data_IF_798426672937
#
_entry.id   IF_798426672937
#
_cell.length_a   1.000
_cell.length_b   1.000
_cell.length_c   1.000
_cell.angle_alpha   90.00
_cell.angle_beta   90.00
_cell.angle_gamma   90.00
#
_symmetry.space_group_name_H-M   'P 1'
#
loop_
_entity.id
_entity.type
_entity.pdbx_description
1 polymer ?
#
# COMPACT_ATOMS: atom_id res chain seq x y z
N UNK A 1 -0.32 -0.59 36.85
CA UNK A 1 -0.16 1.16 36.03
C UNK A 1 0.53 1.46 36.13
N UNK A 2 1.49 2.06 35.16
CA UNK A 2 1.77 3.17 34.88
C UNK A 2 2.04 3.50 33.18
N UNK A 3 1.34 4.66 32.86
CA UNK A 3 1.56 5.40 31.67
C UNK A 3 1.23 4.53 30.27
N UNK A 4 0.04 4.33 29.71
CA UNK A 4 -0.29 4.32 28.24
C UNK A 4 -1.42 5.29 27.62
N UNK A 5 -1.41 6.13 28.29
CA UNK A 5 -2.90 7.30 28.50
C UNK A 5 -2.68 8.27 27.30
N UNK A 6 -1.79 8.69 27.69
CA UNK A 6 -0.82 9.29 26.53
C UNK A 6 -0.67 9.79 25.27
N UNK A 7 -0.62 8.82 24.86
CA UNK A 7 -0.11 7.76 23.41
C UNK A 7 -1.56 7.71 22.61
N UNK A 8 -2.07 6.89 22.97
CA UNK A 8 -3.52 6.86 23.21
C UNK A 8 -4.38 7.44 22.55
N UNK A 9 -4.50 8.82 23.32
CA UNK A 9 -5.24 9.88 23.70
C UNK A 9 -5.14 10.68 22.21
N UNK A 10 -3.70 10.56 22.00
CA UNK A 10 -3.28 11.95 20.52
C UNK A 10 -2.87 11.11 19.89
N UNK A 11 -3.58 9.83 19.58
CA UNK A 11 -3.63 9.30 18.38
C UNK A 11 -5.19 9.08 18.03
N UNK A 12 -6.02 8.55 19.24
CA UNK A 12 -7.68 8.67 18.61
C UNK A 12 -7.95 10.32 18.61
N UNK A 13 -7.34 11.78 19.12
CA UNK A 13 -7.80 13.10 18.27
C UNK A 13 -7.10 13.09 16.67
N UNK A 14 -5.99 12.37 16.02
CA UNK A 14 -5.31 12.44 14.92
C UNK A 14 -6.41 11.47 14.35
N UNK A 15 -6.73 10.37 14.34
CA UNK A 15 -7.42 9.18 13.58
C UNK A 15 -8.66 9.90 13.35
N UNK A 16 -9.39 10.72 14.43
CA UNK A 16 -10.29 11.40 14.48
C UNK A 16 -10.58 12.34 13.39
N UNK A 17 -9.45 13.32 13.67
CA UNK A 17 -9.37 14.68 12.54
C UNK A 17 -9.50 14.16 11.07
N UNK A 18 -8.59 12.94 10.51
CA UNK A 18 -8.31 12.42 9.46
C UNK A 18 -9.47 11.70 8.99
N UNK A 19 -10.17 10.78 9.57
CA UNK A 19 -11.91 10.14 9.24
C UNK A 19 -12.69 11.31 8.61
N UNK A 20 -12.77 12.57 9.38
CA UNK A 20 -13.62 13.62 9.49
C UNK A 20 -13.37 14.08 8.36
N UNK A 21 -12.22 14.39 7.92
CA UNK A 21 -11.78 15.05 6.98
C UNK A 21 -11.95 14.31 5.55
N UNK A 22 -11.51 12.78 5.16
CA UNK A 22 -11.82 11.61 4.52
C UNK A 22 -13.07 11.78 4.48
N UNK A 23 -14.03 11.52 5.03
CA UNK A 23 -15.69 11.78 4.69
C UNK A 23 -16.18 12.99 4.82
N UNK A 24 -15.62 13.79 4.83
CA UNK A 24 -15.83 15.63 4.23
C UNK A 24 -15.59 15.92 2.65
N UNK A 25 -14.21 15.15 1.95
CA UNK A 25 -14.08 14.97 0.93
C UNK A 25 -14.54 13.81 -0.02
N UNK A 26 -15.50 13.18 0.49
CA UNK A 26 -15.84 11.77 -0.08
C UNK A 26 -14.41 11.22 -0.56
N UNK A 27 -13.59 10.87 -0.19
CA UNK A 27 -12.52 10.34 -0.07
C UNK A 27 -12.80 8.88 0.74
N UNK A 28 -13.33 8.90 1.38
CA UNK A 28 -14.23 7.64 2.27
C UNK A 28 -15.42 7.36 2.42
N UNK A 29 -15.92 6.68 3.57
CA UNK A 29 -17.37 6.40 4.20
C UNK A 29 -17.71 7.26 5.14
N UNK A 30 -18.97 8.06 5.07
CA UNK A 30 -19.24 8.83 5.83
C UNK A 30 -18.91 8.66 7.31
N UNK A 31 -18.44 9.19 7.97
CA UNK A 31 -18.63 9.33 9.36
C UNK A 31 -19.74 9.69 10.19
N UNK A 32 -20.38 8.71 10.78
CA UNK A 32 -21.55 9.44 11.89
C UNK A 32 -21.25 9.26 13.06
N UNK A 33 -20.11 8.95 13.58
CA UNK A 33 -19.90 9.46 14.67
C UNK A 33 -18.56 8.64 15.68
N UNK A 34 -18.23 8.90 16.40
CA UNK A 34 -16.73 8.58 17.02
C UNK A 34 -16.82 8.41 18.60
N UNK A 35 -16.44 7.51 19.18
CA UNK A 35 -16.63 6.98 20.34
C UNK A 35 -15.54 6.42 21.55
N UNK A 36 -15.35 6.03 22.84
CA UNK A 36 -14.17 5.57 23.13
C UNK A 36 -13.87 4.17 22.73
N UNK A 37 -12.86 3.56 21.95
CA UNK A 37 -12.75 2.10 21.41
C UNK A 37 -13.15 1.91 20.02
N UNK A 38 -13.94 3.51 19.03
CA UNK A 38 -14.02 2.99 18.10
C UNK A 38 -15.12 3.77 17.15
N UNK A 39 -16.12 3.81 16.20
CA UNK A 39 -16.28 4.84 14.94
C UNK A 39 -17.84 4.16 14.45
N UNK A 40 -18.63 4.79 14.09
CA UNK A 40 -19.76 4.71 13.21
C UNK A 40 -19.65 5.40 11.98
N UNK A 41 -19.42 4.16 10.81
CA UNK A 41 -19.56 4.73 9.31
C UNK A 41 -20.32 4.67 8.45
N UNK A 42 -20.05 4.71 7.14
CA UNK A 42 -21.74 4.25 6.10
C UNK A 42 -21.13 3.21 5.71
N UNK A 43 -21.84 1.95 5.71
CA UNK A 43 -21.64 1.13 4.61
C UNK A 43 -21.38 0.74 3.70
N UNK A 44 -20.71 0.70 2.94
CA UNK A 44 -20.27 0.95 1.24
C UNK A 44 -20.81 -0.69 1.00
N UNK A 45 -21.59 -0.88 0.00
CA UNK A 45 -21.81 -1.93 -0.74
C UNK A 45 -21.07 -2.33 -2.18
N UNK A 46 -19.57 -2.69 -1.38
CA UNK A 46 -18.79 -3.32 -2.26
C UNK A 46 -18.10 -4.62 -1.87
N UNK A 47 -17.33 -5.36 -2.91
CA UNK A 47 -16.31 -5.93 -2.40
C UNK A 47 -14.93 -5.29 -2.46
N UNK A 48 -14.16 -6.05 -1.63
CA UNK A 48 -12.53 -5.70 -1.68
C UNK A 48 -12.03 -6.34 -3.21
N UNK A 49 -10.99 -5.60 -3.76
CA UNK A 49 -10.48 -6.29 -4.67
C UNK A 49 -9.82 -7.36 -4.12
N UNK A 50 -9.66 -8.42 -5.20
CA UNK A 50 -8.27 -9.72 -5.17
C UNK A 50 -7.11 -9.53 -5.71
N UNK A 51 -6.02 -9.85 -4.68
CA UNK A 51 -4.69 -10.06 -4.90
C UNK A 51 -4.44 -9.82 -6.71
N UNK A 52 -5.21 -11.12 -7.65
CA UNK A 52 -5.02 -10.89 -8.93
C UNK A 52 -5.53 -9.84 -9.51
N UNK A 53 -6.42 -8.91 -9.39
CA UNK A 53 -7.00 -7.58 -9.75
C UNK A 53 -5.94 -6.49 -9.91
N UNK A 54 -5.02 -6.66 -9.03
CA UNK A 54 -4.35 -5.62 -8.76
C UNK A 54 -3.12 -5.27 -9.96
N UNK A 55 -2.59 -6.52 -10.82
CA UNK A 55 -2.67 -6.10 -12.14
C UNK A 55 -3.25 -5.72 -13.36
N UNK A 56 -4.59 -5.78 -13.11
CA UNK A 56 -5.16 -5.43 -14.57
C UNK A 56 -5.10 -3.79 -14.12
N UNK A 57 -4.79 -3.61 -15.93
CA UNK A 57 -4.36 -2.25 -16.30
C UNK A 57 -5.12 -1.16 -15.95
N UNK A 58 -6.30 -1.58 -16.24
CA UNK A 58 -7.24 -0.10 -15.86
C UNK A 58 -7.46 -0.05 -13.97
N UNK A 59 -7.77 -0.95 -13.78
CA UNK A 59 -7.55 -0.77 -12.13
C UNK A 59 -6.91 -0.40 -11.68
N UNK A 60 -5.36 -0.70 -12.07
CA UNK A 60 -4.10 -0.58 -11.52
C UNK A 60 -3.41 1.32 -11.80
N UNK A 61 -4.30 1.57 -13.23
CA UNK A 61 -4.54 3.58 -13.25
C UNK A 61 -5.57 3.58 -12.52
N UNK A 62 -6.58 3.52 -12.26
CA UNK A 62 -7.51 3.64 -11.22
C UNK A 62 -7.08 3.95 -10.10
N UNK A 63 -6.41 3.29 -9.43
CA UNK A 63 -5.91 3.23 -8.25
C UNK A 63 -4.71 4.28 -7.95
N UNK A 64 -3.62 4.27 -9.00
CA UNK A 64 -2.89 5.13 -9.03
C UNK A 64 -3.15 6.60 -9.17
N UNK A 65 -4.38 6.92 -9.14
CA UNK A 65 -4.94 8.40 -9.83
C UNK A 65 -5.47 8.20 -8.08
N UNK A 66 -6.51 6.95 -7.32
CA UNK A 66 -6.61 7.57 -6.31
C UNK A 66 -5.76 7.65 -5.36
N UNK A 67 -4.71 7.24 -5.15
CA UNK A 67 -3.47 7.14 -4.34
C UNK A 67 -2.94 8.59 -4.75
N UNK A 68 -2.63 9.45 -5.87
CA UNK A 68 -2.15 10.72 -6.01
C UNK A 68 -3.12 11.79 -5.72
N UNK A 69 -4.34 11.20 -5.70
CA UNK A 69 -5.28 12.23 -5.09
C UNK A 69 -5.03 12.18 -3.32
N UNK A 70 -5.10 10.90 -2.44
CA UNK A 70 -4.36 11.15 -1.27
C UNK A 70 -3.16 11.94 -1.11
N UNK A 71 -2.18 11.51 -1.67
CA UNK A 71 -0.83 12.31 -1.98
C UNK A 71 -1.22 14.09 -1.84
N UNK A 72 -2.29 14.15 -2.06
CA UNK A 72 -2.60 15.36 -3.09
C UNK A 72 -2.65 16.29 -1.56
N UNK A 73 -3.42 15.48 -0.78
CA UNK A 73 -4.78 16.29 0.35
C UNK A 73 -3.46 17.15 1.26
N UNK A 74 -4.19 17.61 2.07
CA UNK A 74 -3.80 19.09 2.71
C UNK A 74 -4.12 18.76 4.45
N UNK A 75 -4.16 17.85 4.93
CA UNK A 75 -4.48 17.25 6.22
C UNK A 75 -3.48 17.88 7.58
N UNK A 76 -4.24 17.91 8.40
CA UNK A 76 -3.34 19.35 9.62
C UNK A 76 -3.24 18.34 10.34
N UNK A 77 -2.21 17.71 10.23
CA UNK A 77 -1.12 17.05 11.29
C UNK A 77 0.34 17.40 11.21
N UNK A 78 1.17 16.70 11.60
CA UNK A 78 2.35 17.05 11.62
C UNK A 78 3.12 16.31 10.03
N UNK A 79 3.42 17.29 9.57
CA UNK A 79 3.96 17.37 8.11
C UNK A 79 5.40 16.33 7.69
N UNK A 80 5.83 16.27 8.72
CA UNK A 80 7.83 15.39 8.90
C UNK A 80 7.21 14.01 8.26
N UNK A 81 7.84 13.38 7.81
CA UNK A 81 7.64 11.87 7.29
C UNK A 81 8.46 10.91 8.54
N UNK A 82 8.48 11.46 9.86
CA UNK A 82 8.44 10.75 10.92
C UNK A 82 7.35 9.21 11.38
N UNK A 83 6.75 8.95 10.60
CA UNK A 83 5.64 7.79 11.05
C UNK A 83 6.58 6.88 10.89
N UNK A 84 6.99 6.31 9.73
CA UNK A 84 7.56 4.56 8.93
C UNK A 84 8.67 4.79 10.04
N UNK A 85 9.40 5.75 10.34
CA UNK A 85 10.76 5.15 11.66
C UNK A 85 10.23 5.43 13.26
N UNK A 86 9.47 6.07 13.35
CA UNK A 86 8.83 5.86 14.87
C UNK A 86 8.17 4.49 15.08
N UNK A 87 7.49 4.51 13.89
CA UNK A 87 6.50 3.10 13.77
C UNK A 87 7.63 1.85 14.38
N UNK A 88 8.71 1.85 13.33
CA UNK A 88 10.03 0.61 12.86
C UNK A 88 10.12 0.95 14.11
N UNK A 89 11.13 1.81 15.13
CA UNK A 89 11.90 1.65 16.27
C UNK A 89 10.58 1.60 17.55
N UNK A 90 9.42 1.66 17.17
CA UNK A 90 8.38 1.44 18.41
C UNK A 90 8.36 -0.36 18.16
N UNK A 91 7.96 -0.79 17.40
CA UNK A 91 7.80 -2.45 16.67
C UNK A 91 9.25 -2.79 17.25
N UNK A 92 10.09 -2.19 17.33
CA UNK A 92 11.46 -2.72 17.48
C UNK A 92 11.69 -3.03 19.18
N UNK A 93 11.41 -2.43 19.59
CA UNK A 93 11.90 -2.01 21.48
C UNK A 93 10.65 -3.14 21.71
N UNK A 94 9.12 -3.28 21.01
CA UNK A 94 8.86 -5.09 21.51
C UNK A 94 9.14 -6.02 21.00
N UNK A 95 10.01 -6.44 19.80
CA UNK A 95 10.28 -7.32 19.40
C UNK A 95 11.72 -7.73 20.30
N UNK A 96 12.32 -7.10 20.93
CA UNK A 96 13.43 -6.82 21.60
C UNK A 96 12.89 -7.41 23.30
N UNK A 97 11.89 -7.22 23.81
CA UNK A 97 11.36 -8.20 24.78
C UNK A 97 10.64 -9.15 24.89
N UNK A 98 10.58 -9.99 23.82
CA UNK A 98 9.84 -11.10 23.27
C UNK A 98 10.64 -12.43 23.97
N UNK A 99 10.27 -12.83 24.75
CA UNK A 99 10.76 -14.38 25.57
C UNK A 99 10.21 -14.93 25.02
N UNK A 100 11.41 -15.76 24.50
CA UNK A 100 11.84 -16.69 23.23
C UNK A 100 10.40 -18.44 23.98
N UNK A 101 10.93 -18.22 25.33
CA UNK A 101 10.58 -19.47 26.26
C UNK A 101 8.59 -19.57 26.37
N UNK A 102 8.13 -18.34 26.01
CA UNK A 102 6.91 -17.78 26.32
C UNK A 102 6.17 -18.56 24.47
N UNK A 103 7.14 -19.13 23.41
CA UNK A 103 6.81 -19.15 22.22
C UNK A 103 6.45 -20.76 22.27
N UNK A 104 5.95 -20.77 21.36
CA UNK A 104 5.23 -22.53 21.41
C UNK A 104 6.06 -23.42 20.45
N UNK A 105 6.75 -24.50 21.08
CA UNK A 105 7.35 -25.63 21.02
C UNK A 105 8.05 -25.16 19.57
N UNK A 106 6.38 -25.78 18.43
CA UNK A 106 6.85 -25.94 17.32
C UNK A 106 7.05 -24.41 16.60
N UNK A 107 7.02 -23.27 17.08
CA UNK A 107 7.58 -22.27 16.29
C UNK A 107 8.62 -21.47 16.96
N UNK A 108 9.41 -22.31 18.11
CA UNK A 108 10.33 -21.64 18.90
C UNK A 108 11.92 -21.94 17.87
N UNK A 109 11.98 -22.90 16.77
CA UNK A 109 13.28 -22.56 16.22
C UNK A 109 13.15 -21.55 15.23
N UNK A 110 11.94 -21.59 14.17
CA UNK A 110 11.86 -20.07 13.39
C UNK A 110 11.76 -19.20 14.12
N UNK A 111 11.13 -18.46 15.13
CA UNK A 111 11.51 -17.28 15.91
C UNK A 111 12.82 -16.87 16.53
N UNK A 112 13.56 -18.33 17.14
CA UNK A 112 14.98 -18.18 17.41
C UNK A 112 15.94 -17.64 16.70
N UNK A 113 15.94 -18.17 15.24
CA UNK A 113 16.34 -17.73 13.88
C UNK A 113 16.51 -16.00 13.64
N UNK A 114 14.81 -16.00 13.31
CA UNK A 114 14.70 -14.89 13.64
C UNK A 114 15.07 -13.57 14.69
N UNK A 115 14.25 -13.80 15.82
CA UNK A 115 14.99 -13.02 16.83
C UNK A 115 16.75 -13.15 17.01
N UNK A 116 17.66 -13.78 16.42
CA UNK A 116 19.09 -13.39 16.44
C UNK A 116 19.91 -12.07 15.06
N UNK A 117 18.23 -12.13 14.54
CA UNK A 117 18.62 -10.93 13.27
C UNK A 117 18.98 -9.48 13.85
N UNK A 118 20.07 -9.10 13.39
CA UNK A 118 20.66 -7.57 13.97
C UNK A 118 20.18 -6.35 13.48
N UNK A 119 18.47 -6.36 13.76
CA UNK A 119 17.88 -5.60 13.24
C UNK A 119 17.88 -3.92 13.57
N UNK A 120 18.53 -3.71 14.71
CA UNK A 120 19.30 -2.63 15.05
C UNK A 120 20.30 -2.02 13.97
N UNK A 121 21.21 -2.61 13.71
CA UNK A 121 22.17 -2.36 12.46
C UNK A 121 21.39 -1.79 11.47
N UNK A 122 20.41 -3.23 10.68
CA UNK A 122 19.66 -2.75 9.28
C UNK A 122 18.92 -2.05 9.35
N UNK A 123 17.77 -1.46 10.36
CA UNK A 123 17.08 -0.27 10.18
C UNK A 123 18.11 1.14 10.04
N UNK A 124 19.42 1.36 10.85
CA UNK A 124 20.55 2.56 10.91
C UNK A 124 20.85 2.77 9.78
N UNK A 125 21.02 1.43 9.16
CA UNK A 125 21.63 0.97 7.69
C UNK A 125 20.33 1.61 6.76
N UNK A 126 18.90 1.13 6.70
CA UNK A 126 17.88 0.96 6.03
C UNK A 126 17.40 2.79 5.66
N UNK A 127 17.59 3.47 7.61
CA UNK A 127 17.59 4.82 7.24
C UNK A 127 18.51 5.87 6.53
N UNK A 128 19.69 5.33 6.60
CA UNK A 128 20.84 6.45 5.81
C UNK A 128 20.46 5.95 4.56
N UNK A 129 20.29 5.00 4.12
CA UNK A 129 19.92 4.30 2.50
C UNK A 129 18.65 4.51 1.68
N UNK A 130 17.61 4.83 2.52
CA UNK A 130 16.47 5.65 2.14
C UNK A 130 16.51 7.18 1.87
N UNK A 131 17.58 7.69 1.96
CA UNK A 131 18.07 9.32 2.47
C UNK A 131 18.10 9.55 0.55
N UNK A 132 18.54 8.68 -0.39
CA UNK A 132 19.25 8.60 -1.06
C UNK A 132 18.27 8.70 -2.45
N UNK A 133 17.17 8.67 -1.92
CA UNK A 133 15.85 8.45 -2.75
C UNK A 133 15.84 10.00 -2.92
N UNK A 134 15.05 10.77 -2.07
CA UNK A 134 15.00 11.83 -2.03
C UNK A 134 13.80 12.25 -2.22
N UNK A 135 12.85 11.30 -1.64
CA UNK A 135 11.23 11.16 -1.85
C UNK A 135 10.81 12.14 -1.05
N UNK A 136 9.86 13.20 -1.38
CA UNK A 136 8.83 13.87 -0.76
C UNK A 136 8.28 13.46 0.19
N UNK A 137 7.74 14.06 1.11
CA UNK A 137 7.09 14.03 2.39
C UNK A 137 5.35 14.26 1.40
N UNK A 138 4.57 13.37 1.58
CA UNK A 138 2.93 14.00 1.16
C UNK A 138 2.64 12.95 2.62
N UNK A 139 0.70 13.58 2.57
CA UNK A 139 -0.07 12.03 3.03
C UNK A 139 -0.26 10.87 2.58
N UNK A 140 -0.10 9.61 3.04
CA UNK A 140 0.08 8.24 2.76
C UNK A 140 -0.92 7.42 3.46
N UNK A 141 -1.49 6.94 2.67
CA UNK A 141 -2.08 5.44 2.99
C UNK A 141 -1.23 4.49 4.09
N UNK A 142 -0.07 4.35 3.35
CA UNK A 142 0.93 3.48 4.36
C UNK A 142 0.44 1.76 4.46
N UNK A 143 -0.52 1.35 3.95
CA UNK A 143 -1.25 0.21 3.82
C UNK A 143 -2.36 -0.24 2.82
N UNK A 144 -1.55 0.28 1.20
CA UNK A 144 -2.52 -0.01 0.47
C UNK A 144 -2.70 -1.65 -0.37
N UNK A 145 -3.33 -2.57 0.61
CA UNK A 145 -3.44 -4.02 0.28
C UNK A 145 -5.07 -4.22 -0.48
N UNK A 146 -5.00 -5.07 -1.35
CA UNK A 146 -6.08 -5.06 -2.10
C UNK A 146 -7.32 -5.50 -1.31
N UNK A 147 -7.46 -5.95 0.35
CA UNK A 147 -8.33 -5.89 1.41
C UNK A 147 -8.89 -4.39 1.29
N UNK A 148 -8.31 -3.55 1.10
CA UNK A 148 -8.39 -1.67 1.12
C UNK A 148 -8.83 -0.52 0.02
N UNK A 149 -9.12 -1.94 -0.74
CA UNK A 149 -9.43 -1.30 -2.32
C UNK A 149 -10.57 -1.94 -2.83
N UNK A 150 -11.70 -0.87 -1.99
CA UNK A 150 -13.06 -1.41 -2.76
C UNK A 150 -13.88 -1.43 -3.92
N UNK A 151 -14.28 -2.27 -4.60
CA UNK A 151 -15.22 -1.93 -5.69
C UNK A 151 -16.93 -1.97 -5.47
N UNK A 152 -17.41 -0.88 -5.64
CA UNK A 152 -18.74 -0.79 -5.52
C UNK A 152 -19.11 -1.31 -7.16
N UNK A 153 -20.84 -1.75 -6.70
CA UNK A 153 -21.50 -1.92 -7.93
C UNK A 153 -21.86 -1.51 -8.95
N UNK A 154 -22.10 -2.03 -10.18
CA UNK A 154 -22.55 -1.03 -11.21
C UNK A 154 -24.00 -0.73 -10.63
N UNK A 155 -24.44 0.76 -10.84
CA UNK A 155 -25.60 1.59 -10.96
C UNK A 155 -26.23 1.45 -12.25
N UNK A 156 -26.76 0.40 -12.60
CA UNK A 156 -27.48 0.12 -13.70
C UNK A 156 -28.33 1.38 -13.69
N UNK A 157 -28.05 2.20 -14.51
CA UNK A 157 -29.84 3.48 -14.86
C UNK A 157 -30.81 2.49 -15.81
N UNK A 158 -31.22 1.41 -15.39
CA UNK A 158 -32.64 0.63 -16.40
C UNK A 158 -33.70 1.52 -15.53
N UNK A 159 -33.79 3.06 -16.01
CA UNK A 159 -35.46 3.66 -15.74
C UNK A 159 -35.18 4.26 -16.97
N UNK A 160 -35.64 3.74 -18.11
CA UNK A 160 -36.66 4.69 -19.14
C UNK A 160 -36.68 3.28 -20.02
N UNK A 161 -37.99 2.58 -19.80
CA UNK A 161 -38.85 1.95 -20.84
C UNK A 161 -39.23 2.92 -21.94
N UNK A 162 -38.75 2.91 -23.05
CA UNK A 162 -39.73 3.20 -24.20
C UNK A 162 -39.07 2.19 -25.45
N UNK A 163 -40.01 1.75 -26.47
CA UNK A 163 -39.61 1.02 -27.30
C UNK A 163 -39.87 1.83 -28.71
N UNK A 164 -39.31 1.94 -29.47
CA UNK A 164 -39.38 2.00 -30.86
C UNK A 164 -38.17 2.74 -31.69
N UNK A 165 -37.20 2.22 -32.32
CA UNK A 165 -37.30 3.09 -34.01
C UNK A 165 -36.64 1.69 -34.70
N UNK A 166 -36.74 1.74 -36.04
CA UNK A 166 -36.56 0.76 -37.17
C UNK A 166 -35.08 1.36 -37.60
N UNK A 167 -34.36 0.10 -38.50
CA UNK A 167 -33.58 0.23 -39.04
C UNK A 167 -33.26 1.27 -40.35
N UNK A 168 -32.29 1.75 -40.75
CA UNK A 168 -31.70 2.51 -42.03
C UNK A 168 -29.98 2.03 -41.93
N UNK A 169 -29.46 0.97 -43.03
CA UNK A 169 -27.81 1.51 -43.15
C UNK A 169 -27.21 2.62 -43.93
N UNK A 170 -25.88 3.02 -44.03
CA UNK A 170 -25.53 3.33 -44.83
C UNK A 170 -24.07 3.87 -45.00
N UNK A 171 -23.39 3.60 -45.53
CA UNK A 171 -22.14 2.83 -45.92
C UNK A 171 -21.03 3.91 -46.05
N UNK A 172 -20.90 4.64 -45.18
CA UNK A 172 -20.01 5.77 -45.08
C UNK A 172 -19.16 5.91 -43.51
N UNK A 173 -17.66 5.21 -43.50
CA UNK A 173 -16.78 5.48 -42.52
C UNK A 173 -16.16 4.67 -41.73
N UNK A 174 -14.34 4.58 -42.39
CA UNK A 174 -13.82 4.04 -41.83
C UNK A 174 -12.62 5.07 -41.11
N UNK A 175 -13.51 6.15 -40.94
CA UNK A 175 -12.74 7.72 -40.12
C UNK A 175 -13.45 7.63 -38.86
N UNK A 176 -14.60 7.34 -39.01
CA UNK A 176 -15.13 7.39 -37.32
C UNK A 176 -15.58 6.40 -36.34
N UNK A 177 -14.82 5.02 -36.73
CA UNK A 177 -14.88 3.45 -35.76
C UNK A 177 -13.69 4.01 -34.74
N UNK A 178 -12.71 5.30 -34.94
CA UNK A 178 -11.49 4.60 -34.20
C UNK A 178 -11.68 6.07 -32.80
N UNK A 179 -12.45 7.39 -33.31
CA UNK A 179 -13.30 8.20 -32.39
C UNK A 179 -14.56 7.37 -31.15
N UNK A 180 -15.19 6.60 -32.01
CA UNK A 180 -16.03 5.95 -30.58
C UNK A 180 -15.30 4.98 -29.91
N UNK A 181 -14.30 4.21 -30.49
CA UNK A 181 -13.43 3.30 -29.65
C UNK A 181 -13.02 3.74 -28.51
N UNK A 182 -12.58 4.95 -28.76
CA UNK A 182 -11.68 5.78 -27.64
C UNK A 182 -12.46 6.43 -26.56
N UNK A 183 -13.64 7.05 -27.14
CA UNK A 183 -14.83 7.40 -26.45
C UNK A 183 -15.00 6.09 -25.54
N UNK A 184 -15.28 5.62 -26.00
CA UNK A 184 -15.79 4.05 -24.98
C UNK A 184 -14.73 3.89 -23.83
N UNK A 185 -13.95 3.58 -24.49
CA UNK A 185 -12.70 3.75 -23.66
C UNK A 185 -12.81 4.86 -22.35
N UNK A 186 -12.42 5.77 -23.07
CA UNK A 186 -12.41 7.05 -21.89
C UNK A 186 -13.51 6.56 -21.09
N UNK A 187 -14.84 6.57 -21.12
CA UNK A 187 -16.25 6.71 -20.34
C UNK A 187 -15.82 5.16 -19.30
N UNK A 188 -15.71 4.51 -19.81
CA UNK A 188 -15.08 3.25 -19.21
C UNK A 188 -14.41 2.99 -17.60
N UNK A 189 -13.10 4.02 -17.93
CA UNK A 189 -12.08 4.17 -16.92
C UNK A 189 -12.39 5.35 -16.12
N UNK A 190 -13.54 6.44 -16.92
CA UNK A 190 -14.36 7.24 -15.91
C UNK A 190 -14.78 6.30 -14.77
N UNK A 191 -16.03 5.63 -15.22
CA UNK A 191 -17.16 4.89 -14.34
C UNK A 191 -15.67 3.74 -13.45
N UNK A 192 -15.22 3.18 -14.05
CA UNK A 192 -14.34 2.26 -12.96
C UNK A 192 -13.87 3.24 -11.50
N UNK A 193 -12.95 4.69 -12.19
CA UNK A 193 -12.40 5.68 -10.97
C UNK A 193 -13.50 5.91 -10.09
N UNK A 194 -15.26 5.98 -10.17
CA UNK A 194 -16.05 6.40 -9.47
C UNK A 194 -16.63 5.36 -8.67
N UNK A 195 -16.25 4.61 -9.00
CA UNK A 195 -16.84 2.60 -8.02
C UNK A 195 -15.85 2.32 -7.24
N UNK A 196 -14.11 2.52 -7.69
CA UNK A 196 -12.85 2.11 -6.56
C UNK A 196 -12.83 3.38 -5.53
N UNK A 197 -12.92 2.37 -4.08
CA UNK A 197 -13.00 3.42 -2.73
C UNK A 197 -11.74 2.79 -2.02
N UNK A 198 -11.06 3.85 -1.80
CA UNK A 198 -9.72 3.19 -1.02
C UNK A 198 -10.24 3.48 0.55
N UNK A 199 -10.25 2.48 1.62
CA UNK A 199 -11.01 2.48 2.77
C UNK A 199 -9.57 2.18 3.45
N UNK A 200 -9.96 2.34 5.08
CA UNK A 200 -8.52 1.73 6.19
C UNK A 200 -7.22 2.66 6.10
N UNK A 201 -7.73 3.72 6.49
CA UNK A 201 -6.76 4.49 6.91
C UNK A 201 -5.96 4.66 8.02
N UNK A 202 -6.21 3.61 8.63
CA UNK A 202 -5.91 3.17 10.21
C UNK A 202 -4.10 3.56 10.21
N UNK A 203 -3.19 3.46 9.46
CA UNK A 203 -1.96 3.50 9.14
C UNK A 203 -1.57 4.98 8.47
N UNK A 204 -2.42 5.84 8.28
CA UNK A 204 -2.62 7.23 7.46
C UNK A 204 -1.06 8.55 7.95
N UNK A 205 -0.61 8.99 7.62
CA UNK A 205 0.00 9.77 8.20
C UNK A 205 1.30 10.32 6.77
N UNK A 206 1.55 11.65 7.19
CA UNK A 206 2.69 12.21 6.46
C UNK A 206 3.88 10.98 6.39
N UNK A 207 3.93 10.51 5.18
CA UNK A 207 5.54 9.99 4.92
C UNK A 207 5.76 9.88 3.59
N UNK A 208 7.09 9.11 3.51
CA UNK A 208 7.86 9.40 1.71
C UNK A 208 6.77 8.69 0.82
N UNK A 209 6.27 9.61 -0.38
CA UNK A 209 5.44 8.42 -0.97
C UNK A 209 6.00 7.57 -2.26
N UNK A 210 7.09 7.17 -1.87
CA UNK A 210 8.30 6.24 -2.32
C UNK A 210 7.73 4.94 -1.64
N UNK A 211 7.52 5.45 -0.23
CA UNK A 211 6.94 3.94 0.77
C UNK A 211 5.25 3.57 0.10
N UNK A 212 4.78 4.76 -0.09
CA UNK A 212 3.01 3.96 -0.27
C UNK A 212 2.93 3.17 -1.58
N UNK A 213 3.95 3.90 -2.62
CA UNK A 213 4.31 3.09 -4.34
C UNK A 213 4.90 1.93 -4.05
N UNK A 214 5.93 1.89 -3.36
CA UNK A 214 5.89 0.70 -3.08
C UNK A 214 5.92 -0.22 -2.15
N UNK A 215 4.98 0.11 -1.33
CA UNK A 215 4.41 -0.61 -0.21
C UNK A 215 3.32 -1.31 -1.50
N UNK A 216 2.56 -0.88 -2.40
CA UNK A 216 1.40 -0.80 -2.89
C UNK A 216 2.12 -1.90 -3.92
N UNK A 217 3.38 -2.03 -4.41
CA UNK A 217 3.72 -3.04 -5.53
C UNK A 217 4.15 -4.14 -4.43
N UNK A 218 4.69 -4.22 -3.70
CA UNK A 218 4.91 -5.80 -2.73
C UNK A 218 3.69 -6.34 -2.52
N UNK A 219 2.35 -5.70 -2.01
CA UNK A 219 1.38 -6.29 -2.54
C UNK A 219 0.38 -7.08 -3.02
N UNK A 220 0.54 -7.00 -4.61
CA UNK A 220 0.58 -7.84 -5.49
C UNK A 220 1.57 -9.08 -5.69
N UNK A 221 2.42 -9.55 -5.10
CA UNK A 221 3.26 -10.68 -4.55
C UNK A 221 2.64 -11.35 -3.30
N UNK A 222 1.37 -10.85 -2.69
CA UNK A 222 1.16 -11.45 -1.58
C UNK A 222 -0.36 -11.46 -1.47
N UNK A 223 -1.10 -13.09 -1.55
CA UNK A 223 -2.17 -13.36 -1.87
C UNK A 223 -2.88 -13.85 -0.21
N UNK A 224 -3.28 -12.75 0.59
CA UNK A 224 -4.33 -13.81 1.89
C UNK A 224 -5.81 -14.00 1.76
N UNK A 225 -6.02 -15.01 0.29
CA UNK A 225 -7.13 -15.57 0.05
C UNK A 225 -6.84 -17.01 0.46
N UNK A 226 -5.76 -17.52 0.67
CA UNK A 226 -5.40 -18.70 1.49
C UNK A 226 -5.94 -18.80 2.58
N UNK A 227 -7.37 -19.79 2.56
CA UNK A 227 -7.74 -20.83 3.31
C UNK A 227 -7.33 -21.48 4.62
N UNK A 228 -6.20 -21.70 4.08
CA UNK A 228 -5.30 -23.03 5.34
C UNK A 228 -4.12 -22.12 5.55
N UNK A 229 -3.74 -22.87 6.58
CA UNK A 229 -2.52 -22.55 7.11
C UNK A 229 -1.21 -22.22 6.14
N UNK A 230 -0.70 -21.03 5.51
CA UNK A 230 -0.45 -19.77 6.93
C UNK A 230 -1.39 -18.54 6.43
N UNK A 231 -2.44 -18.55 5.74
CA UNK A 231 -3.20 -17.97 5.69
C UNK A 231 -2.98 -16.91 4.64
N UNK A 232 -1.65 -17.00 3.66
CA UNK A 232 -1.33 -16.18 2.81
C UNK A 232 -0.92 -17.07 1.57
N UNK A 233 -0.68 -16.58 0.31
CA UNK A 233 0.24 -17.25 -0.81
C UNK A 233 1.53 -16.57 -0.73
N UNK A 234 2.62 -16.14 -0.84
CA UNK A 234 3.69 -15.46 -1.55
C UNK A 234 4.05 -16.07 -3.03
N UNK A 235 3.56 -14.85 -4.19
CA UNK A 235 4.03 -14.86 -5.99
C UNK A 235 4.49 -13.94 -6.21
N UNK A 236 6.03 -14.28 -5.68
CA UNK A 236 6.99 -13.71 -6.29
C UNK A 236 6.86 -12.61 -7.65
N UNK A 237 7.20 -14.02 -8.26
CA UNK A 237 6.01 -13.93 -9.73
C UNK A 237 5.13 -12.37 -10.12
N UNK A 238 4.25 -12.21 -9.21
CA UNK A 238 3.01 -11.11 -9.49
C UNK A 238 3.77 -9.79 -8.94
N UNK A 239 5.12 -9.81 -8.90
CA UNK A 239 5.09 -8.77 -8.70
C UNK A 239 5.27 -7.60 -9.79
N UNK A 240 5.06 -6.67 -9.50
CA UNK A 240 4.71 -5.80 -10.98
C UNK A 240 5.84 -5.44 -12.03
N UNK A 241 6.19 -5.78 -12.81
CA UNK A 241 7.44 -5.95 -14.19
C UNK A 241 7.89 -4.38 -14.41
N UNK A 242 8.82 -3.69 -14.74
CA UNK A 242 9.31 -2.32 -15.12
C UNK A 242 8.18 -2.00 -16.07
N UNK A 243 7.33 -2.50 -16.90
CA UNK A 243 6.61 -1.72 -18.04
C UNK A 243 4.78 -1.78 -16.95
N UNK A 244 4.76 -2.46 -16.05
CA UNK A 244 3.96 -2.34 -14.72
C UNK A 244 3.45 -1.28 -13.53
N UNK A 245 4.92 -1.21 -13.18
CA UNK A 245 5.39 -0.26 -12.57
C UNK A 245 5.28 1.44 -13.30
N UNK A 246 5.93 1.45 -14.44
CA UNK A 246 5.62 2.64 -15.13
C UNK A 246 4.25 3.13 -15.51
N UNK A 247 3.36 1.98 -15.98
CA UNK A 247 2.24 2.09 -16.36
C UNK A 247 0.92 2.95 -15.00
N UNK A 248 1.45 2.25 -14.06
CA UNK A 248 1.07 2.61 -12.75
C UNK A 248 1.03 4.00 -12.12
N UNK A 249 2.95 4.14 -12.38
CA UNK A 249 3.65 6.08 -12.58
C UNK A 249 2.98 6.92 -13.32
N UNK A 250 2.90 6.46 -14.54
CA UNK A 250 2.38 7.46 -15.40
C UNK A 250 0.94 7.97 -15.35
N UNK A 251 0.07 7.01 -14.35
CA UNK A 251 -1.29 7.58 -14.28
C UNK A 251 -1.22 8.50 -13.15
N UNK A 252 -0.40 8.08 -11.96
CA UNK A 252 -0.32 8.66 -10.32
C UNK A 252 0.43 10.15 -10.97
N UNK A 253 1.21 10.35 -11.77
CA UNK A 253 1.89 11.50 -12.63
C UNK A 253 1.02 12.43 -13.04
N UNK A 254 0.10 12.04 -14.07
CA UNK A 254 -0.97 12.29 -14.78
C UNK A 254 -2.15 13.24 -14.14
N UNK A 255 -2.42 12.40 -13.49
CA UNK A 255 -3.05 12.85 -12.38
C UNK A 255 -2.78 14.05 -11.12
N UNK A 256 -1.45 13.95 -10.65
CA UNK A 256 -0.45 14.79 -9.99
C UNK A 256 -0.21 16.02 -10.42
N UNK A 257 -0.37 15.97 -12.14
CA UNK A 257 -0.10 17.17 -12.72
C UNK A 257 -1.44 18.18 -12.98
N UNK A 258 -1.94 17.83 -12.31
CA UNK A 258 -4.04 18.10 -12.72
C UNK A 258 -4.13 19.32 -11.16
N UNK A 259 -3.37 18.44 -9.61
CA UNK A 259 -3.36 18.71 -8.88
C UNK A 259 -1.98 19.46 -8.40
N UNK A 260 -2.32 20.70 -8.35
CA UNK A 260 -1.27 22.36 -7.88
C UNK A 260 -0.52 21.21 -6.79
N UNK A 261 -0.75 20.77 -5.89
CA UNK A 261 -0.32 20.49 -4.41
C UNK A 261 1.07 20.11 -4.80
N UNK A 262 1.31 18.86 -6.08
CA UNK A 262 1.99 17.83 -6.30
C UNK A 262 3.29 18.90 -7.37
N UNK A 263 3.07 19.56 -7.44
CA UNK A 263 3.50 19.97 -8.88
C UNK A 263 5.35 20.61 -7.79
N UNK A 264 5.68 21.01 -7.21
CA UNK A 264 6.79 21.74 -6.16
C UNK A 264 7.83 20.64 -6.38
N UNK A 265 7.59 19.20 -6.15
CA UNK A 265 8.32 18.24 -6.43
C UNK A 265 8.64 17.44 -7.58
N UNK A 266 9.94 16.86 -7.52
CA UNK A 266 10.16 16.17 -9.12
C UNK A 266 9.62 15.53 -9.65
N UNK A 267 9.28 15.30 -10.56
CA UNK A 267 7.96 14.71 -10.97
C UNK A 267 8.05 13.77 -12.10
N UNK A 268 9.27 13.04 -12.50
CA UNK A 268 9.62 12.07 -13.64
C UNK A 268 9.21 10.73 -13.03
N UNK A 269 8.89 10.00 -14.55
CA UNK A 269 8.88 8.59 -14.31
C UNK A 269 10.18 7.82 -13.40
N UNK A 270 10.84 7.92 -14.28
CA UNK A 270 12.52 7.29 -13.42
C UNK A 270 12.41 7.66 -11.78
N UNK A 271 12.01 9.33 -11.22
CA UNK A 271 12.36 9.43 -9.87
C UNK A 271 11.37 8.50 -9.16
N UNK A 272 10.15 8.73 -9.54
CA UNK A 272 9.10 7.82 -8.54
C UNK A 272 9.59 6.29 -8.68
N UNK A 273 10.05 5.94 -10.11
CA UNK A 273 10.45 4.52 -9.78
C UNK A 273 11.45 4.02 -8.67
N UNK A 274 12.70 5.20 -9.10
CA UNK A 274 13.74 4.85 -7.97
C UNK A 274 12.90 4.80 -6.95
N UNK A 275 12.18 5.68 -6.62
CA UNK A 275 11.71 6.42 -5.29
C UNK A 275 11.08 4.78 -4.20
N UNK A 276 9.93 4.20 -5.49
CA UNK A 276 9.66 2.93 -4.95
C UNK A 276 10.51 2.00 -5.01
N UNK A 277 11.97 1.86 -5.74
CA UNK A 277 12.88 0.78 -5.45
C UNK A 277 13.66 0.82 -4.25
N UNK A 278 13.97 2.02 -3.83
CA UNK A 278 14.44 2.45 -2.58
C UNK A 278 14.05 1.77 -1.05
N UNK A 279 12.04 2.07 -1.47
CA UNK A 279 11.81 2.18 -0.47
C UNK A 279 10.47 0.37 -0.31
N UNK A 280 10.98 -0.06 -1.38
CA UNK A 280 10.64 -1.49 -1.49
C UNK A 280 11.13 -2.08 0.20
N UNK A 281 12.56 -1.81 0.50
CA UNK A 281 13.02 -2.71 1.07
C UNK A 281 12.50 -2.53 3.22
N UNK A 282 11.50 -1.11 3.28
CA UNK A 282 11.40 -0.66 4.17
C UNK A 282 9.87 -0.91 4.38
N UNK A 283 9.40 -1.54 3.49
CA UNK A 283 7.62 -1.69 3.46
C UNK A 283 7.86 -3.66 4.13
N UNK A 284 8.96 -3.84 3.45
CA UNK A 284 9.56 -5.67 4.21
C UNK A 284 9.67 -5.77 5.51
N UNK A 285 10.92 -4.87 5.90
CA UNK A 285 11.17 -4.24 7.22
C UNK A 285 10.36 -4.07 8.28
N UNK A 286 9.08 -2.89 7.78
CA UNK A 286 8.23 -2.43 8.78
C UNK A 286 7.24 -3.55 8.92
N UNK A 287 6.85 -4.48 7.98
CA UNK A 287 5.68 -5.27 8.19
C UNK A 287 6.08 -6.76 8.74
N UNK A 288 7.88 -7.40 8.47
CA UNK A 288 8.17 -7.95 9.33
C UNK A 288 8.48 -7.50 10.97
N UNK A 289 8.31 -6.51 11.19
CA UNK A 289 8.36 -6.09 12.77
C UNK A 289 7.18 -6.44 12.71
N UNK A 290 6.03 -5.68 12.27
CA UNK A 290 4.35 -5.80 12.62
C UNK A 290 3.89 -7.07 13.29
N UNK A 291 4.63 -7.60 11.88
CA UNK A 291 4.21 -9.52 12.14
C UNK A 291 4.60 -10.19 13.30
N UNK A 292 5.96 -9.85 13.77
CA UNK A 292 6.80 -10.15 14.75
C UNK A 292 5.98 -9.98 16.23
N UNK A 293 5.45 -8.74 15.77
CA UNK A 293 4.84 -8.29 17.17
C UNK A 293 3.31 -9.19 17.42
N UNK A 294 2.55 -8.87 16.50
CA UNK A 294 1.12 -9.70 16.13
C UNK A 294 1.60 -11.18 16.57
N UNK A 295 2.75 -12.04 15.85
CA UNK A 295 2.97 -13.43 16.78
C UNK A 295 2.89 -13.39 18.21
N UNK A 296 2.93 -12.81 18.82
CA UNK A 296 3.09 -12.91 20.52
C UNK A 296 1.63 -12.68 20.86
N UNK A 297 0.75 -11.33 20.10
CA UNK A 297 -0.42 -10.70 21.30
C UNK A 297 -1.67 -11.22 20.02
N UNK A 298 -1.18 -11.17 18.83
CA UNK A 298 -2.83 -11.60 17.90
C UNK A 298 -3.63 -12.89 18.59
N UNK A 299 -4.86 -12.72 18.48
CA UNK A 299 -5.74 -13.95 18.43
C UNK A 299 -6.27 -14.46 17.33
N UNK A 300 -5.87 -13.49 16.29
CA UNK A 300 -5.85 -14.39 14.77
C UNK A 300 -4.70 -15.32 14.29
N UNK A 301 -5.51 -16.50 13.90
CA UNK A 301 -4.71 -17.51 12.82
C UNK A 301 -4.30 -17.11 11.92
N UNK A 302 -2.83 -16.39 11.80
CA UNK A 302 -2.28 -16.45 10.99
C UNK A 302 -0.50 -16.49 10.91
N UNK A 303 -0.28 -17.34 9.81
CA UNK A 303 1.66 -17.31 10.20
C UNK A 303 2.53 -16.17 10.16
N UNK A 304 2.40 -15.47 10.79
CA UNK A 304 3.19 -13.91 11.11
C UNK A 304 4.45 -14.75 11.14
N UNK A 305 5.03 -16.12 11.78
CA UNK A 305 6.33 -16.37 11.69
C UNK A 305 6.66 -16.95 10.75
N UNK A 306 5.83 -17.25 9.62
CA UNK A 306 6.32 -18.02 7.79
C UNK A 306 6.52 -16.56 7.37
N UNK A 307 5.61 -16.05 7.35
CA UNK A 307 5.48 -14.10 6.78
C UNK A 307 6.97 -13.81 6.41
N UNK A 308 7.31 -13.31 7.81
CA UNK A 308 8.63 -13.22 7.95
C UNK A 308 9.79 -13.80 7.08
N UNK A 309 10.25 -15.35 7.28
CA UNK A 309 10.91 -16.16 6.67
C UNK A 309 10.89 -15.28 4.96
N UNK A 310 9.32 -15.14 4.49
CA UNK A 310 8.88 -14.56 2.93
C UNK A 310 9.84 -13.27 2.76
N UNK A 311 9.34 -12.56 3.45
CA UNK A 311 9.85 -10.86 3.19
C UNK A 311 11.29 -10.87 3.27
N UNK A 312 12.09 -11.94 4.17
CA UNK A 312 13.08 -12.45 3.76
C UNK A 312 13.69 -12.84 2.90
N UNK A 313 13.16 -13.68 2.38
CA UNK A 313 13.80 -14.75 1.40
C UNK A 313 14.18 -14.47 -0.09
N UNK A 314 13.00 -13.49 -0.70
CA UNK A 314 12.44 -13.10 -2.13
C UNK A 314 13.60 -11.48 -2.20
N UNK A 315 14.46 -11.03 -2.71
CA UNK A 315 14.82 -10.02 -3.01
C UNK A 315 15.52 -9.54 -4.48
N UNK A 316 14.66 -9.34 -5.88
CA UNK A 316 15.40 -9.45 -6.54
C UNK A 316 16.21 -7.76 -7.07
N UNK A 317 15.84 -7.29 -6.03
CA UNK A 317 16.79 -5.43 -6.51
C UNK A 317 18.11 -5.59 -6.31
N UNK A 318 18.83 -6.80 -6.20
CA UNK A 318 20.35 -6.97 -6.20
C UNK A 318 20.61 -6.75 -8.00
N UNK A 319 19.94 -6.70 -8.65
CA UNK A 319 20.46 -6.10 -10.10
C UNK A 319 20.00 -4.85 -10.59
N UNK A 320 19.43 -4.24 -9.85
CA UNK A 320 19.31 -2.53 -10.22
C UNK A 320 20.50 -1.34 -10.31
N UNK A 321 20.53 -1.19 -11.77
CA UNK A 321 21.80 -0.56 -12.39
C UNK A 321 22.07 0.39 -11.57
N UNK A 322 21.14 1.51 -10.39
CA UNK A 322 21.30 2.42 -9.74
C UNK A 322 21.90 2.51 -8.26
N UNK A 323 21.83 1.37 -7.84
CA UNK A 323 22.68 1.01 -6.54
C UNK A 323 23.81 1.07 -6.61
N UNK A 324 24.81 1.23 -5.32
CA UNK A 324 26.26 1.92 -5.46
C UNK A 324 26.52 0.01 -5.28
N UNK A 325 28.05 -0.16 -5.78
CA UNK A 325 28.42 -1.69 -5.18
C UNK A 325 28.04 -2.20 -3.96
N UNK A 326 28.41 -0.79 -2.96
CA UNK A 326 28.70 -1.18 -1.65
C UNK A 326 27.14 -1.62 -1.03
N UNK A 327 26.32 -0.79 -1.94
CA UNK A 327 24.60 -1.08 -1.23
C UNK A 327 23.75 -2.44 -1.90
N UNK A 328 24.39 -2.34 -3.16
CA UNK A 328 24.16 -4.70 -3.80
C UNK A 328 24.61 -5.38 -2.65
N UNK A 329 26.13 -5.24 -2.41
CA UNK A 329 26.69 -6.08 -1.39
C UNK A 329 26.19 -6.07 -0.26
N UNK A 330 25.78 -4.75 0.25
CA UNK A 330 25.23 -4.83 1.68
C UNK A 330 23.50 -5.95 1.56
N UNK A 331 23.40 -5.60 0.54
CA UNK A 331 21.79 -6.16 0.12
C UNK A 331 21.85 -7.66 0.22
N UNK A 332 23.30 -8.10 -0.53
CA UNK A 332 23.79 -9.42 -0.35
C UNK A 332 24.06 -9.93 0.90
N UNK A 333 24.36 -9.47 1.99
CA UNK A 333 25.36 -9.49 3.20
C UNK A 333 24.44 -9.68 4.02
N UNK A 334 23.65 -8.43 3.95
CA UNK A 334 22.94 -8.29 5.65
C UNK A 334 21.52 -8.69 5.43
N UNK A 335 21.06 -8.29 4.49
CA UNK A 335 19.39 -8.60 3.76
C UNK A 335 19.81 -9.92 3.06
N UNK A 336 20.30 -10.74 2.83
CA UNK A 336 21.19 -11.79 2.29
C UNK A 336 22.05 -12.88 2.79
N UNK A 337 22.04 -12.89 4.27
CA UNK A 337 22.94 -14.35 4.98
C UNK A 337 21.73 -14.64 5.98
N UNK A 338 20.50 -14.21 6.39
CA UNK A 338 19.13 -14.39 7.05
C UNK A 338 18.60 -15.95 6.26
N UNK A 339 19.37 -16.08 5.22
CA UNK A 339 18.58 -16.72 4.05
C UNK A 339 19.11 -18.33 3.54
N UNK A 340 20.35 -18.75 3.93
CA UNK A 340 21.14 -20.06 3.77
C UNK A 340 21.07 -20.28 5.41
N UNK A 341 19.87 -21.50 5.11
CA UNK A 341 19.40 -22.52 5.80
C UNK A 341 18.26 -22.67 6.10
#
# INVERSE_FOLDING_TARGET
>A
MHTNGDNDSQTTITESVIFMLLSERNLGPKLYGIFPGGRLEEYISARALTCSELCDSDLSAVIARKLANVHSLNVPINKEPIWLFKTIYTWLETVRKINIDSISSDKRPLASNLLSFDFDTEVAWLKHFLRKANSPSVFCHNDLQEGNILLTEYKSNTSSTSPNASTSSSPASKKYRKAQSANSQSNSIKELNDRVVLIDFEYCAYNYRGFDIANHFCEWALDYSNPEYPHFYVRSEDYPNEEQRRHFIRNYLQWASTSGNLSKYQNTEEQLLKEAEYFTLASHMLWTLWSINNAYSSQIVFGYWVCLNLFLTHFQLEFLPHFSFFDREKMRTSLGRAYLF
#
